data_IF_788473263266
#
_entry.id   IF_788473263266
#
_cell.length_a   1.000
_cell.length_b   1.000
_cell.length_c   1.000
_cell.angle_alpha   90.00
_cell.angle_beta   90.00
_cell.angle_gamma   90.00
#
_symmetry.space_group_name_H-M   'P 1'
#
loop_
_entity.id
_entity.type
_entity.pdbx_description
1 polymer ?
#
# COMPACT_ATOMS: atom_id res chain seq x y z
N UNK A 1 -16.41 67.72 48.32
CA UNK A 1 -16.55 66.78 49.05
C UNK A 1 -18.54 66.14 48.94
N UNK A 2 -18.43 65.07 48.38
CA UNK A 2 -19.78 64.09 48.15
C UNK A 2 -19.43 62.81 47.37
N UNK A 3 -18.66 61.69 48.02
CA UNK A 3 -18.94 60.47 47.93
C UNK A 3 -19.79 59.88 46.54
N UNK A 4 -19.01 58.72 45.71
CA UNK A 4 -18.61 57.58 45.67
C UNK A 4 -19.84 56.78 44.99
N UNK A 5 -19.51 55.77 44.52
CA UNK A 5 -20.34 54.54 44.31
C UNK A 5 -21.14 53.89 43.05
N UNK A 6 -20.91 53.23 42.44
CA UNK A 6 -21.51 51.96 41.50
C UNK A 6 -21.73 52.46 39.56
N UNK A 7 -21.47 51.78 39.48
CA UNK A 7 -21.13 50.11 38.97
C UNK A 7 -19.90 49.70 38.21
N UNK A 8 -19.45 48.79 38.19
CA UNK A 8 -18.85 48.00 37.67
C UNK A 8 -19.81 46.90 36.76
N UNK A 9 -19.63 47.58 35.93
CA UNK A 9 -20.73 46.29 34.64
C UNK A 9 -19.92 45.77 33.56
N UNK A 10 -19.10 44.71 33.78
CA UNK A 10 -19.14 43.52 33.14
C UNK A 10 -19.76 43.40 31.31
N UNK A 11 -18.86 43.42 30.61
CA UNK A 11 -19.23 43.04 29.62
C UNK A 11 -18.14 41.85 28.99
N UNK A 12 -18.29 40.76 29.73
CA UNK A 12 -17.51 39.76 29.09
C UNK A 12 -18.03 39.28 27.86
N UNK A 13 -17.01 39.91 26.45
CA UNK A 13 -17.65 39.68 25.22
C UNK A 13 -16.97 38.53 24.72
N UNK A 14 -18.49 37.28 25.08
CA UNK A 14 -18.22 36.32 24.35
C UNK A 14 -17.17 36.20 23.47
N UNK A 15 -16.30 34.91 24.31
CA UNK A 15 -15.57 34.11 23.67
C UNK A 15 -16.13 32.95 23.58
N UNK A 16 -17.12 32.13 23.10
CA UNK A 16 -18.30 31.26 22.60
C UNK A 16 -18.37 31.74 21.59
N UNK A 17 -17.92 30.68 20.25
CA UNK A 17 -18.10 29.60 19.50
C UNK A 17 -17.15 29.74 18.43
N UNK A 18 -15.86 29.06 18.68
CA UNK A 18 -15.22 28.39 17.80
C UNK A 18 -14.94 26.75 18.87
N UNK A 19 -16.16 26.00 18.77
CA UNK A 19 -15.84 25.00 18.83
C UNK A 19 -14.63 24.85 17.32
N UNK A 20 -13.28 24.48 17.92
CA UNK A 20 -12.62 23.71 17.14
C UNK A 20 -13.43 22.07 16.80
N UNK A 21 -13.86 22.11 15.65
CA UNK A 21 -14.32 20.21 15.43
C UNK A 21 -13.01 19.62 15.76
N UNK A 22 -12.75 19.32 16.83
CA UNK A 22 -12.16 17.52 17.31
C UNK A 22 -12.08 17.04 16.13
N UNK A 23 -11.19 16.83 15.13
CA UNK A 23 -11.30 15.36 14.36
C UNK A 23 -11.80 14.59 15.30
N UNK A 24 -13.29 13.85 15.37
CA UNK A 24 -12.78 12.97 16.66
C UNK A 24 -12.38 11.52 15.88
N UNK A 25 -12.78 11.19 14.24
CA UNK A 25 -12.54 10.00 13.46
C UNK A 25 -12.06 10.49 12.37
N UNK A 26 -11.07 10.12 11.28
CA UNK A 26 -10.68 10.31 10.15
C UNK A 26 -10.10 9.02 9.29
N UNK A 27 -10.62 8.28 8.79
CA UNK A 27 -9.87 7.39 7.79
C UNK A 27 -9.57 7.71 5.99
N UNK A 28 -8.14 7.64 5.63
CA UNK A 28 -7.72 7.95 3.98
C UNK A 28 -6.87 6.63 3.65
N UNK A 29 -7.17 6.19 2.61
CA UNK A 29 -6.84 4.75 1.99
C UNK A 29 -6.91 5.14 0.52
N UNK A 30 -6.02 5.38 -0.27
CA UNK A 30 -6.09 5.49 -1.78
C UNK A 30 -6.14 4.16 -2.57
N UNK A 31 -6.77 4.41 -4.22
CA UNK A 31 -6.33 3.57 -4.72
C UNK A 31 -4.28 2.92 -4.95
N UNK A 32 -4.19 1.97 -4.88
CA UNK A 32 -2.91 1.42 -4.62
C UNK A 32 -2.66 0.13 -5.46
N UNK A 33 -0.79 0.67 -6.00
CA UNK A 33 -0.66 -1.29 -5.72
C UNK A 33 -0.35 -1.50 -4.79
N UNK A 34 -0.65 -3.07 -4.55
CA UNK A 34 -0.34 -4.21 -2.93
C UNK A 34 1.09 -4.07 -3.13
N UNK A 35 1.81 -4.25 -2.17
CA UNK A 35 3.27 -4.30 -1.48
C UNK A 35 3.26 -5.48 -0.96
N UNK A 36 4.26 -6.54 -1.51
CA UNK A 36 4.16 -7.59 -0.05
C UNK A 36 3.14 -8.51 0.00
N UNK A 37 2.36 -8.85 -1.10
CA UNK A 37 0.74 -8.97 -0.29
C UNK A 37 0.06 -8.60 0.84
N UNK A 38 0.34 -6.89 0.74
CA UNK A 38 -0.27 -6.25 1.61
C UNK A 38 -0.61 -4.32 0.95
N UNK A 39 -1.36 -4.09 1.65
CA UNK A 39 -1.65 -2.57 1.13
C UNK A 39 -1.65 -1.30 2.17
N UNK A 40 -1.25 -0.34 1.75
CA UNK A 40 -1.05 0.65 2.94
C UNK A 40 -2.01 1.71 3.37
N UNK A 41 -2.58 2.00 4.44
CA UNK A 41 -3.78 2.78 4.83
C UNK A 41 -2.93 4.21 5.25
N UNK A 42 -3.08 4.83 4.50
CA UNK A 42 -2.46 6.10 4.24
C UNK A 42 -2.50 7.51 5.47
N UNK A 43 -3.61 7.60 6.06
CA UNK A 43 -3.91 7.79 7.36
C UNK A 43 -5.39 6.93 7.82
N UNK A 44 -5.21 6.87 9.83
CA UNK A 44 -6.32 6.61 10.31
C UNK A 44 -6.28 7.61 11.54
N UNK A 45 -7.24 8.13 12.29
CA UNK A 45 -7.34 8.36 13.64
C UNK A 45 -8.86 7.89 14.21
N UNK A 46 -9.20 7.64 15.42
CA UNK A 46 -9.80 7.71 16.17
C UNK A 46 -9.65 7.73 17.66
N UNK A 47 -10.09 8.72 18.57
CA UNK A 47 -10.08 9.04 19.87
C UNK A 47 -10.36 7.92 21.00
N UNK A 48 -11.10 6.95 20.76
CA UNK A 48 -11.16 5.96 21.35
C UNK A 48 -10.28 4.49 20.77
N UNK A 49 -10.12 3.45 21.59
CA UNK A 49 -9.39 2.12 21.24
C UNK A 49 -10.15 1.65 20.10
N UNK A 50 -9.70 1.19 18.69
CA UNK A 50 -10.80 0.53 17.50
C UNK A 50 -9.87 -0.50 16.90
N UNK A 51 -10.96 -1.19 16.11
CA UNK A 51 -10.12 -2.11 15.43
C UNK A 51 -9.80 -1.67 13.84
N UNK A 52 -8.68 -2.26 13.46
CA UNK A 52 -8.58 -1.73 11.93
C UNK A 52 -8.86 -3.08 10.67
N UNK A 53 -9.54 -3.09 10.01
CA UNK A 53 -9.98 -4.45 9.03
C UNK A 53 -10.02 -4.35 7.68
N UNK A 54 -9.12 -4.85 6.83
CA UNK A 54 -9.18 -5.12 5.38
C UNK A 54 -10.50 -6.08 4.77
N UNK A 55 -11.33 -5.89 4.33
CA UNK A 55 -12.78 -6.18 3.52
C UNK A 55 -12.57 -5.71 1.94
N UNK A 56 -13.08 -7.19 1.57
CA UNK A 56 -14.30 -7.32 0.34
C UNK A 56 -15.42 -6.48 0.06
N UNK A 57 -15.77 -6.31 -0.97
CA UNK A 57 -16.69 -5.94 -1.42
C UNK A 57 -18.25 -6.46 -0.94
N UNK A 58 -18.22 -7.68 -0.53
CA UNK A 58 -19.39 -8.49 0.08
C UNK A 58 -18.98 -8.32 1.86
N UNK A 59 -18.28 -7.70 1.96
CA UNK A 59 -17.87 -7.31 3.34
C UNK A 59 -17.44 -8.64 4.01
N UNK A 60 -16.74 -9.59 3.55
CA UNK A 60 -15.64 -10.99 3.62
C UNK A 60 -14.11 -10.13 4.87
N UNK A 61 -14.31 -10.26 5.52
CA UNK A 61 -12.80 -9.99 6.30
C UNK A 61 -11.84 -10.87 5.72
N UNK A 62 -10.46 -10.00 5.43
CA UNK A 62 -9.16 -10.53 4.73
C UNK A 62 -8.10 -10.00 5.12
N UNK A 63 -8.09 -9.80 6.17
CA UNK A 63 -6.80 -9.52 7.03
C UNK A 63 -6.80 -10.28 8.50
N UNK A 64 -6.11 -9.75 9.11
CA UNK A 64 -6.17 -10.05 10.50
C UNK A 64 -6.50 -8.67 11.16
N UNK A 65 -7.32 -8.89 11.85
CA UNK A 65 -8.04 -7.30 12.79
C UNK A 65 -6.93 -6.66 13.71
N UNK A 66 -6.70 -5.65 13.36
CA UNK A 66 -5.26 -4.85 14.03
C UNK A 66 -6.02 -3.88 14.86
N UNK A 67 -5.52 -4.19 16.39
CA UNK A 67 -6.19 -3.25 17.31
C UNK A 67 -5.29 -1.61 17.43
N UNK A 68 -5.96 -1.22 17.21
CA UNK A 68 -5.02 0.67 17.28
C UNK A 68 -5.87 1.18 18.68
N UNK A 69 -5.07 1.65 19.86
CA UNK A 69 -4.67 2.13 21.26
C UNK A 69 -5.21 3.55 20.95
N UNK A 70 -6.17 4.15 20.16
CA UNK A 70 -6.48 5.59 20.42
C UNK A 70 -5.97 6.52 19.70
N UNK A 71 -5.03 6.27 18.66
CA UNK A 71 -3.68 7.43 18.21
C UNK A 71 -4.06 7.46 16.80
N UNK A 72 -3.50 8.05 16.16
CA UNK A 72 -3.07 8.58 14.64
C UNK A 72 -2.38 7.84 14.06
N UNK A 73 -2.49 7.18 12.95
CA UNK A 73 -1.50 6.10 12.28
C UNK A 73 -1.28 6.26 10.70
N UNK A 74 -0.02 6.55 10.35
CA UNK A 74 0.24 7.05 8.74
C UNK A 74 0.78 5.74 8.14
N UNK A 75 0.43 5.87 6.82
CA UNK A 75 1.28 4.73 5.89
C UNK A 75 1.38 3.50 6.73
N UNK A 76 -0.23 2.98 7.33
CA UNK A 76 0.11 1.76 7.93
C UNK A 76 -0.03 0.42 7.07
N UNK A 77 1.10 -0.21 7.22
CA UNK A 77 1.26 -1.52 5.90
C UNK A 77 0.00 -2.31 7.19
N UNK A 78 -0.70 -3.35 5.97
CA UNK A 78 -1.43 -4.56 6.33
C UNK A 78 -1.49 -5.22 5.27
N UNK A 79 -1.59 -6.60 6.22
CA UNK A 79 -1.15 -7.74 5.32
C UNK A 79 -2.70 -7.98 4.88
N UNK A 80 -2.37 -8.84 3.60
CA UNK A 80 -3.90 -9.72 3.30
C UNK A 80 -3.07 -11.07 3.33
N UNK A 81 -4.37 -11.36 4.78
CA UNK A 81 -4.56 -12.75 4.71
C UNK A 81 -4.03 -13.94 3.49
N UNK A 82 -3.20 -14.67 3.51
CA UNK A 82 -2.44 -15.31 2.30
C UNK A 82 -3.14 -16.42 2.13
N UNK A 83 -4.26 -16.88 2.84
CA UNK A 83 -5.80 -17.64 2.28
C UNK A 83 -6.21 -16.95 0.87
N UNK A 84 -6.13 -15.82 1.06
CA UNK A 84 -7.24 -14.66 -0.07
C UNK A 84 -6.57 -13.96 -1.16
N UNK A 85 -6.51 -14.81 -2.40
CA UNK A 85 -6.63 -14.11 -3.29
C UNK A 85 -7.37 -12.70 -4.05
N UNK A 86 -6.60 -11.90 -4.26
CA UNK A 86 -7.09 -10.55 -5.07
C UNK A 86 -6.70 -10.33 -6.52
N UNK A 87 -8.07 -9.98 -7.11
CA UNK A 87 -8.29 -9.94 -8.12
C UNK A 87 -7.19 -8.31 -8.60
N UNK A 88 -7.22 -8.60 -10.08
CA UNK A 88 -6.42 -7.31 -10.86
C UNK A 88 -7.55 -6.10 -11.12
N UNK A 89 -7.80 -5.10 -10.21
CA UNK A 89 -8.77 -4.08 -10.05
C UNK A 89 -9.97 -4.49 -9.47
N UNK A 90 -9.81 -5.45 -8.38
CA UNK A 90 -11.03 -5.76 -7.47
C UNK A 90 -10.60 -4.52 -6.30
N UNK A 91 -12.22 -4.21 -5.98
CA UNK A 91 -12.69 -3.02 -5.15
C UNK A 91 -13.07 -3.90 -3.55
N UNK A 92 -11.98 -3.07 -2.98
CA UNK A 92 -11.40 -3.30 -1.60
C UNK A 92 -11.76 -2.18 -0.07
N UNK A 93 -11.99 -3.06 0.66
CA UNK A 93 -12.54 -1.91 2.32
C UNK A 93 -11.71 -1.54 3.12
N UNK A 94 -11.42 -0.63 3.23
CA UNK A 94 -10.69 -0.26 5.12
C UNK A 94 -11.87 -0.10 6.08
N UNK A 95 -12.19 -0.87 6.62
CA UNK A 95 -13.37 -0.01 7.89
C UNK A 95 -12.56 -0.35 9.56
N UNK A 96 -13.08 1.10 10.02
CA UNK A 96 -12.75 1.21 11.04
C UNK A 96 -13.82 0.38 12.27
N UNK A 97 -13.28 0.05 13.39
CA UNK A 97 -14.79 -0.41 14.05
C UNK A 97 -14.12 -0.24 15.70
N UNK A 98 -15.26 0.54 16.51
CA UNK A 98 -14.91 0.56 17.97
C UNK A 98 -14.73 -0.17 18.76
N UNK A 99 -13.64 -0.56 19.56
CA UNK A 99 -13.22 -1.45 20.62
C UNK A 99 -14.58 -1.37 21.79
N UNK A 100 -15.25 -2.29 21.38
CA UNK A 100 -16.55 -2.30 22.61
C UNK A 100 -16.64 -3.72 23.09
N UNK A 101 -17.34 -4.11 23.94
CA UNK A 101 -17.14 -5.16 24.75
C UNK A 101 -16.05 -5.53 25.25
N UNK A 102 -15.34 -6.61 25.01
CA UNK A 102 -14.07 -7.62 25.78
C UNK A 102 -12.95 -6.45 25.22
N UNK A 103 -12.60 -5.87 26.12
CA UNK A 103 -11.16 -4.73 25.47
C UNK A 103 -10.47 -5.70 24.79
N UNK A 104 -9.91 -5.22 23.97
CA UNK A 104 -9.08 -6.09 22.93
C UNK A 104 -9.61 -7.31 22.25
N UNK A 105 -10.65 -7.74 22.23
CA UNK A 105 -11.12 -8.99 21.42
C UNK A 105 -12.03 -8.69 20.50
N UNK A 106 -11.40 -8.60 18.97
CA UNK A 106 -12.86 -8.25 17.75
C UNK A 106 -13.99 -9.31 18.11
N UNK A 107 -15.01 -8.71 18.24
CA UNK A 107 -16.09 -9.13 18.46
C UNK A 107 -17.51 -9.02 17.18
N UNK A 108 -17.14 -8.75 16.33
CA UNK A 108 -17.69 -8.01 15.16
C UNK A 108 -18.58 -9.16 14.53
N UNK A 109 -19.96 -9.33 14.76
CA UNK A 109 -20.50 -10.60 13.99
C UNK A 109 -21.17 -10.38 12.37
N UNK A 110 -21.47 -9.01 11.90
CA UNK A 110 -21.81 -8.47 10.76
C UNK A 110 -23.43 -7.64 10.70
N UNK A 111 -24.11 -7.73 11.40
CA UNK A 111 -24.96 -7.33 11.62
C UNK A 111 -25.93 -6.21 13.01
N UNK A 112 -25.45 -6.71 14.49
CA UNK A 112 -25.69 -6.29 15.39
C UNK A 112 -24.70 -6.69 16.82
N UNK A 113 -24.51 -6.03 17.92
CA UNK A 113 -23.26 -6.32 19.28
C UNK A 113 -22.40 -5.32 18.74
N UNK A 114 -21.19 -6.31 19.15
CA UNK A 114 -20.24 -5.40 19.92
C UNK A 114 -18.91 -4.74 18.33
N UNK A 115 -18.34 -4.11 18.40
CA UNK A 115 -17.22 -3.90 17.89
C UNK A 115 -18.13 -3.37 16.13
N UNK A 116 -19.17 -2.48 16.35
CA UNK A 116 -19.54 -2.28 15.60
C UNK A 116 -18.51 -0.97 14.60
N UNK A 117 -18.71 -0.77 13.13
CA UNK A 117 -18.21 0.17 12.96
C UNK A 117 -18.25 1.61 12.97
N UNK A 118 -17.20 2.06 13.26
CA UNK A 118 -17.31 3.10 13.60
C UNK A 118 -18.03 4.50 12.78
N UNK A 119 -18.69 4.71 13.45
CA UNK A 119 -19.91 6.58 12.76
C UNK A 119 -20.08 7.58 13.81
N UNK A 120 -19.26 8.32 13.38
CA UNK A 120 -19.53 9.57 14.14
C UNK A 120 -20.14 10.80 12.78
N UNK A 121 -21.13 10.62 12.98
CA UNK A 121 -21.35 11.45 11.15
C UNK A 121 -21.42 11.03 9.88
N UNK A 122 -20.52 10.19 9.48
CA UNK A 122 -20.23 9.11 8.29
C UNK A 122 -19.83 8.46 8.89
N UNK A 123 -19.65 6.63 8.41
CA UNK A 123 -18.97 5.49 8.52
C UNK A 123 -17.46 5.72 7.59
N UNK A 124 -17.02 4.98 9.02
CA UNK A 124 -15.46 5.12 8.88
C UNK A 124 -15.15 3.93 7.72
N UNK A 125 -15.95 3.46 6.80
CA UNK A 125 -15.48 2.67 5.57
C UNK A 125 -15.12 3.28 4.63
N UNK A 126 -13.83 2.93 3.83
CA UNK A 126 -13.24 3.94 2.83
C UNK A 126 -13.26 2.31 1.69
N UNK A 127 -13.71 2.89 0.22
CA UNK A 127 -13.50 2.02 -0.48
C UNK A 127 -12.33 2.28 -1.46
N UNK A 128 -11.54 1.58 -1.69
CA UNK A 128 -10.47 1.53 -2.63
C UNK A 128 -10.08 0.40 -3.41
N UNK A 129 -9.43 1.14 -5.18
CA UNK A 129 -9.33 -0.23 -6.00
C UNK A 129 -7.91 -0.62 -5.93
N UNK A 130 -7.72 -1.96 -5.63
CA UNK A 130 -5.93 -2.44 -5.99
C UNK A 130 -5.60 -2.73 -7.36
N UNK A 131 -4.40 -2.47 -7.50
CA UNK A 131 -4.31 -3.15 -9.14
C UNK A 131 -2.90 -4.15 -8.98
N UNK A 132 -3.07 -5.38 -9.55
CA UNK A 132 -2.10 -5.84 -9.15
C UNK A 132 -0.51 -5.58 -9.63
N UNK A 133 0.09 -5.45 -8.69
CA UNK A 133 2.00 -5.57 -9.72
C UNK A 133 2.12 -6.07 -10.75
N UNK A 134 2.66 -5.71 -11.77
CA UNK A 134 3.23 -6.01 -12.69
C UNK A 134 4.29 -5.92 -13.66
N UNK A 135 4.57 -6.27 -14.64
CA UNK A 135 5.82 -6.75 -15.76
C UNK A 135 5.24 -6.83 -16.57
N UNK A 136 5.22 -5.74 -17.96
CA UNK A 136 4.57 -6.09 -19.34
C UNK A 136 5.68 -5.76 -20.50
N UNK A 137 6.00 -6.71 -20.89
CA UNK A 137 7.56 -6.70 -22.09
C UNK A 137 7.08 -7.77 -23.54
N UNK A 138 7.51 -7.39 -24.08
CA UNK A 138 7.24 -8.45 -25.51
C UNK A 138 9.04 -9.10 -26.00
N UNK A 139 8.91 -10.27 -26.40
CA UNK A 139 9.63 -10.51 -27.49
C UNK A 139 9.97 -9.47 -28.50
N UNK A 140 11.36 -8.79 -28.40
CA UNK A 140 12.00 -7.72 -29.12
C UNK A 140 13.49 -7.97 -29.61
N UNK A 141 13.95 -7.25 -30.65
CA UNK A 141 15.13 -7.09 -30.74
C UNK A 141 16.01 -6.35 -29.60
N UNK A 142 17.01 -6.90 -29.44
CA UNK A 142 17.80 -5.94 -28.27
C UNK A 142 19.22 -5.68 -29.11
N UNK A 143 20.11 -4.45 -28.40
CA UNK A 143 21.28 -4.28 -28.81
C UNK A 143 21.88 -4.02 -26.63
N UNK A 144 21.59 -2.94 -26.74
CA UNK A 144 21.90 -2.74 -25.53
C UNK A 144 20.92 -2.05 -24.20
N UNK A 145 19.81 -2.31 -24.64
CA UNK A 145 18.88 -1.87 -23.45
C UNK A 145 17.67 -2.70 -23.60
N UNK A 146 17.16 -3.39 -22.88
CA UNK A 146 15.92 -3.87 -22.67
C UNK A 146 14.33 -2.77 -22.50
N UNK A 147 13.76 -3.14 -23.65
CA UNK A 147 12.41 -2.08 -23.49
C UNK A 147 11.22 -2.67 -22.85
N UNK A 148 10.37 -1.71 -21.80
CA UNK A 148 9.23 -2.82 -21.67
C UNK A 148 8.20 -1.63 -21.95
N UNK A 149 7.04 -2.30 -22.11
CA UNK A 149 5.51 -1.82 -22.94
C UNK A 149 5.36 -1.19 -21.23
N UNK A 150 4.94 -1.70 -20.21
CA UNK A 150 5.10 -1.09 -18.97
C UNK A 150 5.29 -2.01 -17.90
N UNK A 151 5.19 -1.75 -16.66
CA UNK A 151 5.28 -2.03 -15.09
C UNK A 151 4.62 -1.13 -14.41
N UNK A 152 4.32 -2.04 -13.15
CA UNK A 152 3.65 -1.63 -11.97
C UNK A 152 4.54 -1.91 -10.71
N UNK A 153 4.59 -0.96 -9.37
CA UNK A 153 4.98 -1.38 -8.29
C UNK A 153 4.44 -0.61 -7.55
N UNK A 154 4.22 -1.08 -6.39
CA UNK A 154 3.30 -0.03 -4.83
C UNK A 154 4.35 0.17 -3.92
N UNK A 155 5.91 0.80 -4.32
CA UNK A 155 6.83 0.94 -3.37
C UNK A 155 8.21 1.32 -4.49
N UNK A 156 8.83 2.02 -3.64
CA UNK A 156 10.02 2.00 -4.43
C UNK A 156 10.78 0.33 -4.38
N UNK A 157 11.66 0.18 -5.46
CA UNK A 157 12.49 -1.11 -5.44
C UNK A 157 13.05 -0.98 -6.79
N UNK A 158 13.11 -2.36 -7.21
CA UNK A 158 14.42 -2.52 -8.68
C UNK A 158 13.48 -3.88 -9.23
N UNK A 159 13.84 -2.85 -10.66
CA UNK A 159 13.50 -4.15 -12.16
C UNK A 159 14.97 -4.76 -11.85
N UNK A 160 15.05 -6.33 -12.00
CA UNK A 160 16.02 -6.96 -12.65
C UNK A 160 16.22 -7.92 -13.68
N UNK A 161 16.97 -7.74 -14.59
CA UNK A 161 17.47 -8.62 -15.85
C UNK A 161 18.35 -10.22 -15.51
N UNK A 162 17.84 -10.72 -15.37
CA UNK A 162 18.87 -12.25 -15.61
C UNK A 162 18.85 -12.58 -17.03
N UNK A 163 20.14 -13.25 -17.15
CA UNK A 163 19.98 -14.48 -18.39
C UNK A 163 19.92 -15.75 -18.16
N UNK A 164 19.02 -16.37 -18.50
CA UNK A 164 19.12 -17.79 -18.47
C UNK A 164 19.92 -18.53 -19.43
N UNK A 165 20.42 -19.33 -18.67
CA UNK A 165 21.36 -20.71 -19.21
C UNK A 165 20.70 -21.96 -19.27
N UNK A 166 21.68 -23.34 -19.20
CA UNK A 166 21.06 -24.67 -19.33
C UNK A 166 21.48 -25.10 -17.68
N UNK A 167 21.76 -23.76 -16.92
CA UNK A 167 22.24 -24.11 -15.46
C UNK A 167 21.06 -23.59 -14.55
N UNK A 168 20.28 -22.56 -15.27
CA UNK A 168 19.05 -21.42 -14.86
C UNK A 168 19.90 -20.03 -13.84
N UNK A 169 20.93 -20.46 -13.84
CA UNK A 169 21.48 -18.98 -13.00
C UNK A 169 23.11 -18.41 -13.56
N UNK A 170 22.49 -17.18 -13.79
CA UNK A 170 23.48 -16.19 -14.25
C UNK A 170 23.22 -15.21 -13.24
N UNK A 171 24.14 -14.08 -12.83
CA UNK A 171 24.24 -13.02 -12.34
C UNK A 171 22.93 -12.08 -13.05
N UNK A 172 22.87 -10.91 -12.32
CA UNK A 172 22.38 -9.93 -13.26
C UNK A 172 22.84 -9.04 -14.16
N UNK A 173 22.47 -9.13 -15.28
CA UNK A 173 22.63 -8.13 -16.45
C UNK A 173 21.97 -7.42 -17.04
N UNK A 174 21.14 -6.51 -15.90
CA UNK A 174 20.13 -5.34 -15.98
C UNK A 174 19.80 -4.82 -14.48
N UNK A 175 20.04 -3.62 -14.11
CA UNK A 175 19.67 -3.70 -12.84
C UNK A 175 18.95 -2.07 -13.27
N UNK A 176 17.94 -1.47 -12.43
CA UNK A 176 17.29 -0.82 -12.49
C UNK A 176 16.56 -0.25 -10.81
N UNK A 177 16.56 0.96 -10.80
CA UNK A 177 16.11 1.54 -9.47
C UNK A 177 14.92 2.34 -9.83
N UNK A 178 13.87 1.91 -9.68
CA UNK A 178 12.41 2.79 -9.55
C UNK A 178 11.86 3.47 -7.98
N UNK A 179 12.61 4.73 -7.96
CA UNK A 179 12.35 5.71 -6.76
C UNK A 179 11.27 6.19 -5.92
N UNK A 180 9.78 5.83 -7.11
CA UNK A 180 8.87 5.87 -7.17
C UNK A 180 7.74 4.79 -7.18
N UNK A 181 6.44 5.38 -6.26
CA UNK A 181 5.37 3.36 -6.35
C UNK A 181 4.81 4.48 -7.42
N UNK A 182 4.34 3.61 -8.27
CA UNK A 182 3.19 4.09 -9.66
C UNK A 182 3.39 2.85 -11.03
N UNK A 183 3.05 3.23 -12.22
CA UNK A 183 2.70 2.97 -13.01
C UNK A 183 4.02 3.32 -14.30
N UNK A 184 5.14 2.78 -14.68
CA UNK A 184 5.78 3.24 -15.98
C UNK A 184 5.84 2.46 -17.34
N UNK A 185 5.78 3.37 -18.24
CA UNK A 185 5.66 2.94 -19.76
C UNK A 185 7.18 3.50 -20.54
N UNK A 186 7.21 2.47 -21.13
CA UNK A 186 8.41 2.70 -22.25
C UNK A 186 9.74 2.61 -21.28
N UNK A 187 9.65 2.04 -20.55
CA UNK A 187 10.87 1.86 -19.31
C UNK A 187 11.82 0.95 -19.84
N UNK A 188 13.19 1.23 -20.18
CA UNK A 188 14.36 0.82 -20.40
C UNK A 188 15.17 0.90 -19.50
N UNK A 189 16.26 -1.03 -19.40
CA UNK A 189 17.26 -0.94 -18.88
C UNK A 189 18.24 -1.27 -19.81
N UNK A 190 19.76 -1.38 -18.79
CA UNK A 190 20.47 -0.89 -19.80
C UNK A 190 21.14 -2.41 -19.43
N UNK A 191 22.03 -3.41 -20.19
CA UNK A 191 22.26 -4.26 -20.14
C UNK A 191 23.97 -4.34 -20.28
N UNK A 192 24.43 -5.28 -19.31
CA UNK A 192 25.90 -5.09 -19.17
C UNK A 192 26.47 -6.32 -19.31
N UNK A 193 25.86 -6.82 -20.15
CA UNK A 193 26.46 -8.21 -21.33
C UNK A 193 25.69 -8.24 -22.55
N UNK A 194 26.42 -8.94 -23.44
CA UNK A 194 25.93 -8.76 -24.73
C UNK A 194 24.80 -10.76 -25.19
N UNK A 195 23.94 -10.34 -25.90
CA UNK A 195 22.48 -10.95 -25.73
C UNK A 195 22.74 -10.76 -27.54
N UNK A 196 22.39 -12.44 -27.80
CA UNK A 196 22.11 -12.96 -28.63
C UNK A 196 20.30 -13.15 -28.69
N UNK A 197 20.29 -13.23 -30.25
CA UNK A 197 18.87 -13.67 -31.35
C UNK A 197 18.71 -15.27 -30.44
N UNK A 198 17.24 -15.89 -29.71
CA UNK A 198 17.27 -16.95 -28.89
C UNK A 198 17.56 -16.87 -27.67
N UNK A 199 17.99 -15.75 -26.89
CA UNK A 199 18.79 -15.77 -25.42
C UNK A 199 17.33 -15.18 -24.64
N UNK A 200 16.91 -15.90 -23.71
CA UNK A 200 15.74 -15.82 -22.80
C UNK A 200 16.57 -15.37 -21.21
N UNK A 201 15.78 -14.22 -21.63
CA UNK A 201 15.86 -13.29 -20.30
C UNK A 201 14.81 -13.52 -19.50
N UNK A 202 15.14 -13.55 -18.23
CA UNK A 202 14.45 -12.98 -16.74
C UNK A 202 14.59 -12.09 -16.53
N UNK A 203 12.98 -11.35 -15.79
CA UNK A 203 12.83 -10.41 -15.63
C UNK A 203 12.00 -10.04 -14.25
N UNK A 204 12.50 -9.54 -13.12
CA UNK A 204 12.02 -9.41 -11.32
C UNK A 204 11.93 -8.22 -10.98
N UNK A 205 10.64 -8.05 -10.33
CA UNK A 205 10.51 -6.89 -9.63
C UNK A 205 10.80 -7.51 -8.15
N UNK A 206 11.47 -6.36 -7.26
CA UNK A 206 12.32 -6.55 -5.72
C UNK A 206 11.61 -5.22 -5.38
N UNK A 207 11.12 -5.40 -4.00
CA UNK A 207 10.74 -3.94 -3.35
C UNK A 207 12.16 -3.74 -2.42
N UNK A 208 12.51 -2.71 -2.44
CA UNK A 208 13.70 -1.61 -1.74
C UNK A 208 13.22 -1.69 -0.49
N UNK A 209 13.61 -2.05 0.74
CA UNK A 209 13.38 -1.92 2.21
C UNK A 209 14.33 -1.51 3.19
N UNK A 210 15.46 -0.95 2.22
CA UNK A 210 16.98 -0.67 2.69
C UNK A 210 16.73 1.10 2.96
N UNK A 211 17.37 1.60 3.56
CA UNK A 211 17.56 3.26 2.77
C UNK A 211 18.97 2.87 2.29
N UNK A 212 19.90 2.09 1.47
CA UNK A 212 21.00 2.05 0.67
C UNK A 212 20.48 1.54 -0.96
N UNK A 213 20.46 2.92 -0.88
CA UNK A 213 20.11 2.81 -2.97
C UNK A 213 21.45 1.65 -3.61
N UNK A 214 21.29 0.67 -2.92
CA UNK A 214 22.34 -0.84 -3.91
C UNK A 214 21.36 -1.66 -3.92
N UNK A 215 21.40 -2.32 -4.68
CA UNK A 215 20.83 -3.76 -4.66
C UNK A 215 20.83 -4.99 -4.00
N UNK A 216 20.53 -5.44 -2.88
CA UNK A 216 20.87 -6.84 -2.67
C UNK A 216 19.66 -7.73 -2.95
N UNK A 217 19.71 -9.22 -2.92
CA UNK A 217 18.59 -9.91 -2.97
C UNK A 217 18.31 -10.71 -0.86
N UNK A 218 19.10 -10.21 -0.17
CA UNK A 218 19.31 -10.55 0.88
C UNK A 218 18.40 -9.33 1.62
N UNK A 219 18.19 -8.52 1.11
CA UNK A 219 17.75 -7.41 1.97
C UNK A 219 16.66 -6.97 1.45
N UNK A 220 16.31 -6.56 -0.61
CA UNK A 220 15.29 -6.38 -0.84
C UNK A 220 14.74 -7.82 -1.48
N UNK A 221 13.80 -8.31 -1.22
CA UNK A 221 12.85 -9.48 -1.14
C UNK A 221 12.37 -9.32 -2.59
N UNK A 222 11.87 -10.13 -3.50
CA UNK A 222 11.15 -10.19 -4.67
C UNK A 222 9.74 -9.59 -4.30
N UNK A 223 9.62 -8.74 -5.08
CA UNK A 223 7.92 -8.11 -5.13
C UNK A 223 7.03 -9.50 -5.33
N UNK A 224 5.83 -10.14 -4.18
CA UNK A 224 4.81 -10.47 -3.97
C UNK A 224 3.33 -10.65 -4.23
N UNK A 225 2.71 -11.06 -4.98
CA UNK A 225 1.15 -10.63 -4.70
C UNK A 225 0.09 -12.01 -4.88
N UNK A 226 -0.54 -11.86 -4.10
CA UNK A 226 -0.84 -13.64 -4.01
C UNK A 226 -0.34 -14.68 -3.73
N UNK A 227 0.58 -14.56 -2.87
CA UNK A 227 2.10 -15.36 -2.65
C UNK A 227 2.76 -15.99 -4.19
N UNK A 228 2.52 -15.18 -5.61
CA UNK A 228 2.67 -15.60 -6.69
C UNK A 228 4.25 -14.10 -6.74
N UNK A 229 5.17 -14.50 -7.04
CA UNK A 229 6.72 -13.24 -7.55
C UNK A 229 6.76 -12.59 -8.74
N UNK A 230 6.53 -11.32 -9.05
CA UNK A 230 6.32 -10.75 -10.14
C UNK A 230 7.30 -11.02 -10.92
N UNK A 231 7.06 -11.80 -11.99
CA UNK A 231 8.57 -12.15 -12.84
C UNK A 231 7.40 -12.09 -14.06
N UNK A 232 8.42 -12.27 -15.63
CA UNK A 232 7.81 -12.14 -16.68
C UNK A 232 9.52 -12.53 -17.51
N UNK A 233 8.95 -13.14 -18.51
CA UNK A 233 10.25 -13.57 -19.63
C UNK A 233 10.04 -13.14 -21.30
N UNK A 234 11.30 -13.08 -21.71
CA UNK A 234 11.31 -12.80 -22.95
C UNK A 234 12.19 -13.13 -23.73
N UNK A 235 11.96 -13.37 -24.81
CA UNK A 235 12.89 -14.37 -25.69
C UNK A 235 13.65 -12.94 -26.67
N UNK A 236 14.69 -12.82 -27.15
CA UNK A 236 15.50 -11.78 -27.84
C UNK A 236 14.89 -12.38 -29.50
N UNK A 237 14.85 -11.42 -30.21
CA UNK A 237 14.27 -11.84 -31.66
C UNK A 237 15.67 -11.87 -32.50
N UNK A 238 15.73 -12.56 -33.68
CA UNK A 238 16.24 -11.85 -34.42
C UNK A 238 16.59 -10.25 -35.04
N UNK A 239 17.59 -9.76 -35.64
CA UNK A 239 17.51 -8.87 -36.61
C UNK A 239 17.16 -9.44 -37.74
#
# INVERSE_FOLDING_TARGET
MKNLILILFMTFILLSCFKNEEIDTQLIVYNQIPVQNGIFVNYAYHNNNYWMVLKRSNDSVISEPVLINGQQVYNFFMPIDDRFVIANNESLKVALHEDTGTPGVFEYSGSSGEDQPVNRGSLQIKDFKVRAPFISIKDQMVNDSLAFDSLGIGYFGWLTIDKVDETEEFGKIGIAYINVAGIYRNFKVNLEEDIQAGDTLVTRLFIDQTIMQSFSEESDPPEVFNNDTIVNTVVIQNM
#
